data_IF_172650031971
#
_entry.id   IF_172650031971
#
_cell.length_a   1.000
_cell.length_b   1.000
_cell.length_c   1.000
_cell.angle_alpha   90.00
_cell.angle_beta   90.00
_cell.angle_gamma   90.00
#
_symmetry.space_group_name_H-M   'P 1'
#
loop_
_entity.id
_entity.type
_entity.pdbx_description
1 polymer ?
#
# COMPACT_ATOMS: atom_id res chain seq x y z
N UNK A 1 -5.58 -15.51 -8.90
CA UNK A 1 -7.17 -15.96 -9.32
C UNK A 1 -8.04 -14.67 -10.06
N UNK A 2 -8.98 -14.26 -10.63
CA UNK A 2 -10.02 -14.06 -11.15
C UNK A 2 -11.22 -14.58 -10.67
N UNK A 3 -11.35 -13.67 -10.22
CA UNK A 3 -13.16 -14.40 -9.73
C UNK A 3 -14.37 -13.04 -10.13
N UNK A 4 -15.87 -13.67 -9.51
CA UNK A 4 -16.68 -12.68 -9.95
C UNK A 4 -17.41 -12.91 -7.87
N UNK A 5 -17.91 -12.23 -7.86
CA UNK A 5 -18.59 -12.37 -6.40
C UNK A 5 -20.11 -11.29 -6.82
N UNK A 6 -21.06 -12.40 -6.13
CA UNK A 6 -22.56 -12.42 -6.27
C UNK A 6 -23.01 -11.73 -4.72
N UNK A 7 -23.41 -10.02 -5.04
CA UNK A 7 -24.26 -9.46 -3.15
C UNK A 7 -25.49 -9.46 -4.25
N UNK A 8 -26.69 -9.77 -2.74
CA UNK A 8 -28.00 -9.25 -2.98
C UNK A 8 -28.58 -8.06 -2.77
N UNK A 9 -29.21 -7.76 -3.85
CA UNK A 9 -29.54 -6.18 -3.83
C UNK A 9 -29.69 -5.48 -4.86
N UNK A 10 -29.81 -6.13 -5.98
CA UNK A 10 -29.76 -5.09 -7.25
C UNK A 10 -31.42 -4.55 -7.47
N UNK A 11 -31.51 -3.81 -7.91
CA UNK A 11 -32.83 -2.79 -8.23
C UNK A 11 -33.85 -3.90 -8.72
N UNK A 12 -33.77 -4.86 -9.38
CA UNK A 12 -34.06 -5.45 -10.43
C UNK A 12 -34.63 -7.04 -9.70
N UNK A 13 -34.01 -7.05 -8.27
CA UNK A 13 -34.58 -8.17 -7.10
C UNK A 13 -32.91 -9.77 -7.70
N UNK A 14 -32.11 -8.65 -8.83
CA UNK A 14 -30.89 -10.00 -9.30
C UNK A 14 -29.95 -9.44 -8.41
N UNK A 15 -28.93 -10.22 -8.48
CA UNK A 15 -27.63 -10.37 -7.35
C UNK A 15 -26.40 -9.33 -8.16
N UNK A 16 -25.82 -8.26 -7.39
CA UNK A 16 -24.98 -7.48 -7.94
C UNK A 16 -23.92 -8.22 -8.06
N UNK A 17 -23.31 -8.29 -9.51
CA UNK A 17 -22.11 -9.05 -9.17
C UNK A 17 -21.09 -7.89 -9.81
N UNK A 18 -19.50 -8.34 -9.35
CA UNK A 18 -18.42 -7.55 -9.56
C UNK A 18 -17.41 -8.66 -9.59
N UNK A 19 -16.33 -7.97 -10.57
CA UNK A 19 -15.37 -8.93 -11.19
C UNK A 19 -14.11 -8.90 -9.66
N UNK A 20 -13.10 -9.68 -8.87
CA UNK A 20 -12.10 -9.40 -8.10
C UNK A 20 -11.41 -10.03 -8.72
N UNK A 21 -10.37 -9.22 -8.32
CA UNK A 21 -8.81 -10.01 -8.27
C UNK A 21 -8.23 -10.41 -6.83
N UNK A 22 -8.13 -11.57 -6.69
CA UNK A 22 -7.53 -12.02 -5.72
C UNK A 22 -6.12 -12.49 -5.25
N UNK A 23 -5.36 -12.42 -4.51
CA UNK A 23 -4.10 -12.80 -4.36
C UNK A 23 -4.23 -13.31 -3.29
N UNK A 24 -3.49 -14.42 -3.11
CA UNK A 24 -2.91 -15.13 -1.81
C UNK A 24 -1.26 -15.57 -1.62
N UNK A 25 -1.22 -15.54 -0.96
CA UNK A 25 0.54 -16.12 -0.49
C UNK A 25 0.56 -16.01 0.89
N UNK A 26 1.57 -17.35 1.59
CA UNK A 26 2.11 -17.29 2.61
C UNK A 26 3.59 -18.49 2.51
N UNK A 27 4.13 -18.46 3.69
CA UNK A 27 5.24 -19.15 3.59
C UNK A 27 6.37 -18.47 3.45
N UNK A 28 7.70 -19.02 3.65
CA UNK A 28 9.52 -18.43 3.13
C UNK A 28 8.84 -17.24 4.40
N UNK A 29 10.10 -15.99 3.53
CA UNK A 29 9.52 -14.60 4.33
C UNK A 29 8.70 -13.63 3.67
N UNK A 30 7.36 -14.49 3.24
CA UNK A 30 5.98 -13.50 3.16
C UNK A 30 5.81 -12.74 4.14
N UNK A 31 5.90 -11.42 4.70
CA UNK A 31 5.15 -10.60 5.81
C UNK A 31 3.82 -9.82 4.97
N UNK A 32 3.71 -8.96 5.40
CA UNK A 32 3.06 -7.67 5.54
C UNK A 32 3.63 -6.80 4.15
N UNK A 33 4.65 -6.67 4.22
CA UNK A 33 5.44 -5.45 3.12
C UNK A 33 5.99 -6.29 2.11
N UNK A 34 6.25 -7.54 2.22
CA UNK A 34 6.32 -8.83 1.06
C UNK A 34 4.92 -8.05 0.10
N UNK A 35 3.87 -8.38 0.49
CA UNK A 35 2.13 -8.77 0.45
C UNK A 35 2.50 -7.20 -0.58
N UNK A 36 2.27 -5.98 -0.03
CA UNK A 36 2.18 -4.30 -0.34
C UNK A 36 3.00 -4.92 -1.54
N UNK A 37 4.12 -5.38 -1.75
CA UNK A 37 5.08 -5.12 -2.84
C UNK A 37 4.71 -6.12 -3.89
N UNK A 38 4.15 -7.11 -3.79
CA UNK A 38 3.01 -7.77 -4.80
C UNK A 38 2.21 -6.58 -5.27
N UNK A 39 1.51 -6.18 -4.36
CA UNK A 39 0.41 -4.89 -5.13
C UNK A 39 0.94 -4.26 -6.08
N UNK A 40 1.92 -3.32 -5.42
CA UNK A 40 2.75 -2.46 -6.36
C UNK A 40 2.97 -2.61 -7.49
N UNK A 41 3.55 -4.03 -7.37
CA UNK A 41 4.22 -4.86 -8.54
C UNK A 41 2.62 -4.39 -9.88
N UNK A 42 1.69 -4.88 -9.36
CA UNK A 42 0.26 -5.01 -10.20
C UNK A 42 -0.03 -3.77 -10.27
N UNK A 43 0.08 -2.54 -9.82
CA UNK A 43 -0.17 -1.19 -9.50
C UNK A 43 0.55 -0.71 -10.90
N UNK A 44 1.59 -0.80 -10.52
CA UNK A 44 2.75 -0.11 -11.57
C UNK A 44 2.81 -0.87 -12.81
N UNK A 45 2.41 -2.03 -12.84
CA UNK A 45 2.26 -2.83 -14.48
C UNK A 45 1.09 -2.35 -15.12
N UNK A 46 -0.03 -2.12 -14.34
CA UNK A 46 -1.26 -1.24 -14.67
C UNK A 46 -1.38 0.01 -14.71
N UNK A 47 0.10 0.56 -14.30
CA UNK A 47 0.26 2.16 -14.61
C UNK A 47 -0.57 2.59 -13.84
N UNK A 48 -0.97 2.54 -12.88
CA UNK A 48 -2.00 3.18 -12.03
C UNK A 48 -1.56 4.58 -11.10
N UNK A 49 -2.14 5.50 -11.40
CA UNK A 49 -1.48 6.62 -10.60
C UNK A 49 -2.01 7.04 -9.16
N UNK A 50 -1.45 7.64 -8.80
CA UNK A 50 -1.83 8.23 -7.07
C UNK A 50 -2.12 7.46 -6.19
N UNK A 51 -1.46 6.30 -6.08
CA UNK A 51 -1.56 4.95 -5.70
C UNK A 51 -1.16 5.53 -3.77
N UNK A 52 -2.12 5.30 -2.79
CA UNK A 52 -1.97 5.39 -1.52
C UNK A 52 -2.40 4.15 -0.99
N UNK A 53 -2.07 3.65 0.25
CA UNK A 53 -1.84 2.97 1.09
C UNK A 53 -2.54 3.28 2.54
N UNK A 54 -4.18 3.15 3.09
CA UNK A 54 -4.57 3.46 3.99
C UNK A 54 -4.96 2.69 4.98
N UNK A 55 -4.44 3.28 6.49
CA UNK A 55 -5.02 2.12 7.44
C UNK A 55 -6.64 2.32 7.32
N UNK A 56 -7.68 1.27 6.73
CA UNK A 56 -9.17 1.73 6.57
C UNK A 56 -9.43 0.94 7.91
N UNK A 57 -10.93 1.34 8.03
CA UNK A 57 -11.59 0.91 8.62
C UNK A 57 -13.31 0.80 8.02
N UNK A 58 -14.15 -0.22 8.83
CA UNK A 58 -15.13 -0.82 8.41
C UNK A 58 -15.66 -0.96 6.77
N UNK A 59 -14.61 -1.88 6.27
CA UNK A 59 -14.93 -3.22 5.26
C UNK A 59 -15.64 -3.96 6.00
N UNK A 60 -16.64 -4.66 5.27
CA UNK A 60 -17.44 -5.82 5.60
C UNK A 60 -16.35 -6.89 6.12
N UNK A 61 -15.49 -6.91 5.91
CA UNK A 61 -14.61 -8.32 5.61
C UNK A 61 -13.13 -8.10 6.42
N UNK A 62 -13.43 -6.55 7.29
CA UNK A 62 -12.32 -6.17 7.82
C UNK A 62 -12.03 -7.74 9.31
N UNK A 63 -12.99 -7.69 10.07
CA UNK A 63 -12.90 -8.91 10.77
C UNK A 63 -12.61 -10.36 10.60
N UNK A 64 -11.98 -10.35 9.11
CA UNK A 64 -11.36 -11.77 8.77
C UNK A 64 -9.83 -11.35 8.87
N UNK A 65 -9.77 -9.81 8.84
CA UNK A 65 -8.03 -9.72 8.58
C UNK A 65 -7.23 -9.66 10.52
N UNK A 66 -6.45 -9.36 10.27
CA UNK A 66 -5.67 -9.13 11.55
C UNK A 66 -5.39 -7.70 12.12
N UNK A 67 -5.96 -7.17 13.07
CA UNK A 67 -6.05 -5.81 13.29
C UNK A 67 -5.17 -4.89 13.12
N UNK A 68 -4.00 -5.33 13.15
CA UNK A 68 -2.62 -4.56 13.32
C UNK A 68 -1.77 -4.71 11.75
N UNK A 69 -2.18 -5.61 10.49
CA UNK A 69 -1.59 -5.58 9.51
C UNK A 69 -2.76 -6.00 8.48
N UNK A 70 -3.38 -4.86 7.67
CA UNK A 70 -4.06 -4.66 6.97
C UNK A 70 -4.22 -3.43 6.55
N UNK A 71 -4.46 -3.02 5.32
CA UNK A 71 -4.49 -1.77 4.69
C UNK A 71 -5.45 -2.11 3.56
N UNK A 72 -5.98 -0.54 3.36
CA UNK A 72 -7.08 -0.27 2.24
C UNK A 72 -6.00 0.28 0.79
N UNK A 73 -6.13 -0.25 -0.70
CA UNK A 73 -5.53 0.22 -1.75
C UNK A 73 -6.08 1.27 -2.03
N UNK A 74 -5.84 2.30 -2.52
CA UNK A 74 -6.31 3.67 -3.60
C UNK A 74 -5.76 4.16 -4.72
N UNK A 75 -6.75 4.77 -5.33
CA UNK A 75 -5.71 5.52 -6.44
C UNK A 75 -6.79 6.99 -6.65
N UNK A 76 -5.96 7.85 -5.75
CA UNK A 76 -6.60 9.02 -5.66
C UNK A 76 -7.54 9.03 -4.47
N UNK A 77 -9.15 9.22 -5.09
CA UNK A 77 -10.22 9.09 -3.99
C UNK A 77 -10.80 7.73 -4.49
N UNK A 78 -10.28 6.77 -5.02
CA UNK A 78 -11.45 5.16 -5.76
C UNK A 78 -10.49 4.61 -5.10
N UNK A 79 -11.31 3.80 -4.00
CA UNK A 79 -10.71 2.18 -3.48
C UNK A 79 -10.41 1.34 -4.32
N UNK A 80 -9.28 0.49 -4.20
CA UNK A 80 -9.32 -0.14 -5.32
C UNK A 80 -9.27 -1.44 -4.66
N UNK A 81 -9.46 -1.77 -3.42
CA UNK A 81 -9.71 -2.85 -2.54
C UNK A 81 -8.51 -2.94 -1.30
N UNK A 82 -8.65 -3.79 -0.98
CA UNK A 82 -7.62 -4.15 0.61
C UNK A 82 -6.96 -5.62 0.75
N UNK A 83 -5.83 -5.14 1.83
CA UNK A 83 -5.36 -6.51 2.34
C UNK A 83 -4.57 -6.51 2.89
N UNK A 84 -3.96 -7.80 3.41
CA UNK A 84 -3.64 -8.16 5.02
C UNK A 84 -3.08 -9.08 4.98
N UNK A 85 -2.87 -9.72 6.73
CA UNK A 85 -2.63 -10.89 7.38
C UNK A 85 -4.12 -11.36 7.32
N UNK A 86 -4.41 -12.51 7.15
CA UNK A 86 -5.50 -13.38 7.40
C UNK A 86 -5.56 -13.21 8.75
N UNK A 87 -6.59 -13.43 9.61
CA UNK A 87 -6.76 -13.31 11.14
C UNK A 87 -6.32 -14.91 11.64
N UNK A 88 -5.64 -14.97 12.18
CA UNK A 88 -4.71 -16.53 13.12
C UNK A 88 -6.40 -17.31 13.36
N UNK A 89 -7.35 -16.71 13.87
CA UNK A 89 -8.67 -17.43 14.46
C UNK A 89 -9.27 -17.34 12.80
N UNK A 90 -9.60 -17.01 11.65
CA UNK A 90 -9.75 -17.20 10.69
C UNK A 90 -9.30 -18.54 9.95
N UNK A 91 -7.82 -18.44 10.22
CA UNK A 91 -6.61 -19.48 9.21
C UNK A 91 -7.52 -20.84 10.08
N UNK A 92 -7.31 -21.25 11.53
CA UNK A 92 -7.84 -21.95 12.23
C UNK A 92 -8.94 -22.76 11.50
N UNK A 93 -10.13 -21.50 11.62
CA UNK A 93 -11.33 -22.29 10.89
C UNK A 93 -11.32 -23.33 9.46
N UNK A 94 -10.22 -23.09 8.89
CA UNK A 94 -10.20 -23.47 8.06
C UNK A 94 -8.78 -24.45 7.78
N UNK A 95 -8.28 -24.71 9.23
CA UNK A 95 -7.06 -25.61 9.27
C UNK A 95 -6.10 -25.23 8.86
N UNK A 96 -5.87 -23.90 8.26
CA UNK A 96 -4.60 -23.55 8.19
C UNK A 96 -3.75 -22.61 9.22
N UNK A 97 -2.20 -23.69 9.76
CA UNK A 97 -1.70 -23.24 10.40
C UNK A 97 -0.84 -22.58 10.38
N UNK A 98 -0.54 -21.94 9.79
CA UNK A 98 0.16 -20.78 8.83
C UNK A 98 0.24 -19.22 8.97
N UNK A 99 1.22 -18.28 8.73
CA UNK A 99 0.47 -16.81 8.21
C UNK A 99 0.06 -17.04 6.70
N UNK A 100 -0.96 -16.75 6.56
CA UNK A 100 -1.55 -16.36 5.35
C UNK A 100 -1.98 -14.88 4.48
N UNK A 101 -1.42 -14.42 3.57
CA UNK A 101 -1.76 -12.93 3.47
C UNK A 101 -2.69 -13.41 2.13
N UNK A 102 -3.93 -12.44 2.09
CA UNK A 102 -4.57 -12.36 0.85
C UNK A 102 -4.76 -10.43 0.74
N UNK A 103 -5.02 -10.24 -0.87
CA UNK A 103 -5.58 -9.40 -0.91
C UNK A 103 -6.73 -9.61 -1.79
N UNK A 104 -7.41 -8.69 -1.82
CA UNK A 104 -8.89 -8.65 -2.93
C UNK A 104 -9.06 -7.04 -3.24
N UNK A 105 -9.16 -6.99 -4.85
CA UNK A 105 -8.99 -5.42 -5.35
C UNK A 105 -10.29 -5.77 -6.83
N UNK A 106 -10.79 -5.17 -6.66
CA UNK A 106 -11.88 -4.34 -7.52
C UNK A 106 -11.26 -4.76 -9.01
N UNK A 107 -11.76 -5.51 -9.83
CA UNK A 107 -10.93 -5.38 -11.12
C UNK A 107 -12.10 -4.55 -12.36
N UNK A 108 -12.76 -3.74 -11.84
CA UNK A 108 -13.54 -2.86 -12.33
C UNK A 108 -12.98 -1.03 -11.84
N UNK A 109 -12.41 -0.90 -10.81
CA UNK A 109 -11.81 0.08 -10.19
C UNK A 109 -10.46 0.09 -10.52
N UNK A 110 -9.89 -1.27 -10.87
CA UNK A 110 -8.32 -1.15 -11.23
C UNK A 110 -8.50 -0.74 -12.82
N UNK A 111 -9.27 -1.49 -14.11
CA UNK A 111 -9.33 -0.51 -15.18
C UNK A 111 -10.22 0.62 -15.05
N UNK A 112 -10.77 1.47 -14.20
CA UNK A 112 -11.21 2.86 -14.72
C UNK A 112 -9.97 3.63 -14.03
N UNK A 113 -9.31 2.89 -13.05
CA UNK A 113 -7.43 3.61 -12.37
C UNK A 113 -6.53 2.93 -13.85
N UNK A 114 -6.48 2.52 -14.78
CA UNK A 114 -5.52 2.13 -15.57
C UNK A 114 -5.03 3.29 -16.17
N UNK A 115 -3.61 3.33 -16.02
CA UNK A 115 -3.27 4.45 -16.95
C UNK A 115 -2.99 4.28 -18.14
N UNK A 116 -2.71 5.43 -19.09
CA UNK A 116 -2.35 5.47 -20.33
C UNK A 116 -1.24 4.48 -20.68
N UNK A 117 -1.27 4.31 -22.11
CA UNK A 117 0.14 3.98 -22.53
C UNK A 117 1.59 4.51 -22.53
N UNK A 118 2.83 4.32 -22.49
CA UNK A 118 3.67 4.95 -22.06
C UNK A 118 4.51 5.70 -23.66
N UNK A 119 3.94 7.11 -23.01
CA UNK A 119 4.79 7.89 -24.70
C UNK A 119 6.26 7.89 -24.11
N UNK A 120 6.54 8.21 -25.35
CA UNK A 120 8.01 8.29 -25.56
C UNK A 120 8.47 9.66 -24.90
N UNK A 121 9.34 9.72 -23.51
CA UNK A 121 9.94 10.93 -22.96
C UNK A 121 11.50 10.61 -23.40
N UNK A 122 12.33 11.71 -24.05
CA UNK A 122 13.29 12.16 -24.75
C UNK A 122 14.18 12.18 -23.43
N UNK A 123 15.08 11.37 -23.23
CA UNK A 123 16.32 11.26 -22.45
C UNK A 123 16.69 12.72 -22.07
N UNK A 124 16.92 13.08 -20.70
CA UNK A 124 17.49 14.32 -20.38
C UNK A 124 18.91 14.87 -20.45
N UNK A 125 19.20 16.30 -21.65
CA UNK A 125 20.35 16.14 -21.40
C UNK A 125 21.32 16.88 -20.32
N UNK A 126 20.92 16.15 -18.92
CA UNK A 126 21.65 16.49 -17.72
C UNK A 126 21.95 15.13 -17.03
N UNK A 127 22.61 15.11 -16.22
CA UNK A 127 22.61 14.15 -15.00
C UNK A 127 21.38 14.35 -13.67
N UNK A 128 20.64 13.03 -14.06
CA UNK A 128 19.92 13.76 -12.60
C UNK A 128 21.38 13.95 -11.37
N UNK A 129 20.99 14.68 -9.83
CA UNK A 129 21.47 15.03 -9.28
C UNK A 129 21.29 14.07 -8.21
N UNK A 130 21.57 13.17 -7.24
CA UNK A 130 21.44 12.52 -6.07
C UNK A 130 21.41 12.95 -4.56
N UNK A 131 20.75 13.22 -4.08
CA UNK A 131 20.69 13.98 -2.31
C UNK A 131 20.13 13.27 -1.61
N UNK A 132 20.79 12.92 -0.52
CA UNK A 132 20.46 12.23 0.44
C UNK A 132 20.20 13.20 1.58
N UNK A 133 18.83 12.83 2.60
CA UNK A 133 18.31 14.06 3.65
C UNK A 133 18.09 12.86 4.91
N UNK A 134 18.61 12.98 6.15
CA UNK A 134 18.16 12.48 7.25
C UNK A 134 17.08 13.59 7.98
N UNK A 135 16.15 12.61 8.29
CA UNK A 135 14.96 13.63 8.75
C UNK A 135 15.02 12.64 10.24
N UNK A 136 14.33 13.72 11.32
CA UNK A 136 14.08 12.98 12.71
C UNK A 136 13.15 13.44 12.77
N UNK A 137 11.76 13.02 13.06
CA UNK A 137 10.53 12.91 13.68
C UNK A 137 10.01 11.68 14.10
N UNK A 138 8.60 12.23 14.62
CA UNK A 138 7.80 11.22 16.32
C UNK A 138 7.39 10.40 14.95
N UNK A 139 7.22 9.12 15.98
CA UNK A 139 6.75 7.67 14.77
C UNK A 139 5.44 7.88 14.63
N UNK A 140 4.59 8.82 14.58
CA UNK A 140 3.43 9.33 14.25
C UNK A 140 3.66 9.39 13.25
N UNK A 141 4.55 9.90 12.76
CA UNK A 141 4.99 10.47 10.78
C UNK A 141 5.09 9.25 10.65
N UNK A 142 4.22 9.27 9.23
CA UNK A 142 4.15 8.24 8.24
C UNK A 142 5.45 8.34 7.31
N UNK A 143 6.33 7.69 6.75
CA UNK A 143 7.26 7.30 5.60
C UNK A 143 6.88 8.25 4.70
N UNK A 144 4.84 7.98 4.08
CA UNK A 144 4.54 8.32 3.12
C UNK A 144 4.22 9.97 3.36
N UNK A 145 3.82 10.54 4.55
CA UNK A 145 3.82 11.68 4.47
C UNK A 145 4.90 12.70 4.70
N UNK A 146 6.24 11.89 4.78
CA UNK A 146 7.29 12.58 4.82
C UNK A 146 7.55 12.72 3.00
N UNK A 147 7.40 11.70 2.58
CA UNK A 147 7.68 11.59 0.86
C UNK A 147 6.33 12.67 0.32
N UNK A 148 5.66 12.92 1.09
CA UNK A 148 4.57 13.95 0.40
C UNK A 148 5.52 15.66 0.20
N UNK A 149 5.39 15.78 2.30
CA UNK A 149 6.27 16.97 2.02
C UNK A 149 7.07 17.45 1.11
N UNK A 150 8.65 16.23 1.02
CA UNK A 150 9.37 16.22 -0.07
C UNK A 150 9.16 16.67 -1.38
N UNK A 151 7.88 15.66 -2.09
CA UNK A 151 7.42 16.08 -3.34
C UNK A 151 6.49 17.39 -3.41
N UNK A 152 6.05 17.94 -2.32
CA UNK A 152 5.54 19.27 -2.60
C UNK A 152 6.34 20.28 -2.60
N UNK A 153 7.26 20.32 -1.92
CA UNK A 153 8.94 21.25 -1.41
C UNK A 153 9.37 21.27 -2.70
N UNK A 154 9.93 20.20 -3.41
CA UNK A 154 10.64 20.64 -4.20
C UNK A 154 10.10 20.83 -5.82
N UNK A 155 8.62 21.11 -5.95
CA UNK A 155 8.10 21.67 -7.20
C UNK A 155 8.57 21.01 -8.53
N UNK A 156 8.49 20.01 -8.59
CA UNK A 156 8.20 19.50 -9.66
C UNK A 156 10.36 19.38 -10.80
N UNK A 157 10.72 19.32 -9.57
CA UNK A 157 12.34 19.48 -9.86
C UNK A 157 12.65 17.57 -8.89
N UNK A 158 12.06 17.13 -8.21
CA UNK A 158 11.96 16.20 -7.80
C UNK A 158 11.84 15.03 -8.73
N UNK A 159 12.53 14.09 -9.27
CA UNK A 159 12.44 12.93 -10.16
C UNK A 159 12.00 11.72 -9.27
N UNK A 160 12.82 11.37 -8.55
CA UNK A 160 11.97 10.25 -7.17
C UNK A 160 12.67 10.46 -6.00
N UNK A 161 11.96 10.00 -4.92
CA UNK A 161 12.53 9.92 -3.17
C UNK A 161 12.03 8.46 -3.37
N UNK A 162 13.29 8.15 -2.65
CA UNK A 162 12.85 6.28 -1.86
C UNK A 162 13.27 6.15 -0.40
N UNK A 163 12.88 6.21 0.38
CA UNK A 163 13.65 5.56 1.68
C UNK A 163 14.39 4.60 1.74
N UNK A 164 15.69 4.37 2.20
CA UNK A 164 16.48 3.23 1.87
C UNK A 164 17.25 3.30 3.54
N UNK A 165 16.49 3.93 4.24
CA UNK A 165 17.44 3.42 5.96
C UNK A 165 16.05 4.11 6.97
N UNK A 166 15.79 3.50 7.57
CA UNK A 166 14.93 3.75 9.03
C UNK A 166 16.15 3.52 10.91
N UNK A 167 16.16 4.71 11.22
CA UNK A 167 17.12 4.18 12.39
C UNK A 167 16.33 4.47 13.76
N UNK A 168 15.93 3.60 14.62
CA UNK A 168 15.27 4.11 15.49
C UNK A 168 15.77 3.92 16.91
N UNK A 169 16.85 4.76 16.86
CA UNK A 169 17.64 4.79 18.81
C UNK A 169 16.76 5.39 19.25
N UNK A 170 16.73 5.22 20.61
CA UNK A 170 16.32 5.97 21.74
C UNK A 170 17.71 6.64 21.84
N UNK A 171 17.40 8.45 21.67
CA UNK A 171 18.20 9.13 21.28
C UNK A 171 18.48 9.82 23.12
N UNK A 172 19.10 9.35 23.41
CA UNK A 172 20.07 9.54 25.01
C UNK A 172 19.79 11.23 24.47
N UNK A 173 18.55 12.12 25.41
CA UNK A 173 18.64 12.81 25.36
C UNK A 173 19.99 13.17 26.74
N UNK A 174 21.24 12.99 26.73
CA UNK A 174 22.00 13.55 27.73
C UNK A 174 22.24 14.48 28.13
N UNK A 175 21.67 15.51 28.65
CA UNK A 175 21.40 16.84 29.32
C UNK A 175 23.59 16.95 28.58
N UNK A 176 23.55 17.89 27.31
CA UNK A 176 24.83 18.86 27.43
C UNK A 176 24.95 20.32 27.86
N UNK A 177 24.16 20.27 28.69
CA UNK A 177 23.96 21.80 29.22
C UNK A 177 24.50 21.73 31.01
N UNK A 178 25.30 21.15 31.52
CA UNK A 178 25.93 21.62 32.63
C UNK A 178 27.47 20.90 32.92
N UNK A 179 28.22 21.74 31.89
CA UNK A 179 29.74 21.76 32.26
C UNK A 179 29.81 22.66 31.91
N UNK A 180 30.00 23.86 33.64
CA UNK A 180 30.57 25.49 33.68
C UNK A 180 31.92 25.00 34.85
#
# INVERSE_FOLDING_TARGET
DRGRTYLPGGEDGLAIESKVLTLGAYGGDMDFYAMKGLIEAVLKELRVKDVSFRTGSGFPEEASYHPGRYAEVWSGSDCLGHFGQIHPLVARNYGVDAEFYCAELSMDELENAKGKDPEYVPLPKFPAVTRDIAVVCDKAVTVGALEDCIRRGAKGLLKDVALFDIYTCLLYTSDAADER
#
